data_IF_600499286899
#
_entry.id   IF_600499286899
#
_cell.length_a   1.000
_cell.length_b   1.000
_cell.length_c   1.000
_cell.angle_alpha   90.00
_cell.angle_beta   90.00
_cell.angle_gamma   90.00
#
_symmetry.space_group_name_H-M   'P 1'
#
loop_
_entity.id
_entity.type
_entity.pdbx_description
1 polymer ?
#
# COMPACT_ATOMS: atom_id res chain seq x y z
N UNK A 1 -15.89 10.78 -18.06
CA UNK A 1 -15.84 11.19 -17.45
C UNK A 1 -15.70 10.89 -16.32
N UNK A 2 -15.63 10.89 -15.92
CA UNK A 2 -15.59 11.44 -14.54
C UNK A 2 -14.31 12.12 -14.05
N UNK A 3 -14.17 13.33 -13.43
CA UNK A 3 -13.54 13.96 -12.68
C UNK A 3 -13.42 13.32 -11.19
N UNK A 4 -14.68 12.76 -11.10
CA UNK A 4 -14.53 11.84 -9.28
C UNK A 4 -13.45 10.93 -9.98
N UNK A 5 -14.02 9.74 -10.66
CA UNK A 5 -12.65 8.91 -10.90
C UNK A 5 -11.67 9.07 -10.80
N UNK A 6 -11.24 9.94 -12.30
CA UNK A 6 -9.63 9.99 -12.38
C UNK A 6 -9.26 11.02 -10.66
N UNK A 7 -9.77 11.62 -10.00
CA UNK A 7 -9.60 11.88 -8.71
C UNK A 7 -9.15 11.14 -7.88
N UNK A 8 -10.33 9.79 -7.83
CA UNK A 8 -10.16 8.36 -7.09
C UNK A 8 -8.86 8.01 -7.40
N UNK A 9 -8.44 7.56 -8.93
CA UNK A 9 -7.58 6.99 -9.57
C UNK A 9 -6.20 7.67 -8.87
N UNK A 10 -6.07 8.71 -9.23
CA UNK A 10 -5.10 9.21 -8.55
C UNK A 10 -4.72 9.54 -6.95
N UNK A 11 -5.91 9.70 -6.31
CA UNK A 11 -5.44 9.34 -4.62
C UNK A 11 -5.08 7.96 -4.46
N UNK A 12 -5.63 6.98 -5.19
CA UNK A 12 -5.53 5.43 -5.16
C UNK A 12 -3.38 5.51 -5.04
N UNK A 13 -3.19 6.26 -6.40
CA UNK A 13 -1.85 6.09 -6.50
C UNK A 13 -1.13 6.81 -5.65
N UNK A 14 -1.12 8.17 -5.50
CA UNK A 14 -0.84 8.57 -3.80
C UNK A 14 -0.39 7.41 -2.92
N UNK A 15 -1.90 7.09 -2.71
CA UNK A 15 -1.40 6.23 -1.29
C UNK A 15 -0.41 4.93 -1.52
N UNK A 16 -0.42 4.53 -2.44
CA UNK A 16 0.18 2.62 -2.80
C UNK A 16 1.63 3.73 -3.28
N UNK A 17 1.69 4.63 -3.54
CA UNK A 17 3.32 5.49 -3.54
C UNK A 17 3.59 5.61 -1.81
N UNK A 18 3.05 6.58 -1.18
CA UNK A 18 3.04 6.44 0.20
C UNK A 18 3.14 5.12 0.86
N UNK A 19 2.89 4.41 0.50
CA UNK A 19 2.45 2.62 1.38
C UNK A 19 3.62 2.18 0.92
N UNK A 20 4.29 2.14 -0.59
CA UNK A 20 5.16 1.54 -0.91
C UNK A 20 6.79 2.12 -0.31
N UNK A 21 6.88 3.38 0.14
CA UNK A 21 7.74 3.92 0.42
C UNK A 21 8.15 3.65 2.17
N UNK A 22 7.18 3.37 2.80
CA UNK A 22 6.78 3.17 3.93
C UNK A 22 7.58 2.00 3.98
N UNK A 23 6.72 0.60 2.96
CA UNK A 23 7.45 -0.55 3.02
C UNK A 23 8.71 -0.87 2.59
N UNK A 24 9.18 -0.10 1.99
CA UNK A 24 10.70 -0.11 1.45
C UNK A 24 11.93 0.54 2.57
N UNK A 25 11.41 0.96 3.36
CA UNK A 25 12.15 1.80 4.35
C UNK A 25 12.24 0.87 5.92
N UNK A 26 11.57 0.27 5.77
CA UNK A 26 11.06 -0.94 6.64
C UNK A 26 12.47 -2.51 6.23
N UNK A 27 13.22 -2.58 8.08
CA UNK A 27 13.68 -4.17 7.36
C UNK A 27 12.78 -5.21 7.46
N UNK A 28 13.31 -5.92 7.25
CA UNK A 28 12.64 -7.64 7.13
C UNK A 28 11.89 -8.20 8.17
N UNK A 29 12.35 -7.91 9.45
CA UNK A 29 11.88 -8.01 10.77
C UNK A 29 10.19 -7.14 10.81
N UNK A 30 10.49 -6.06 10.60
CA UNK A 30 9.33 -5.49 10.56
C UNK A 30 8.37 -5.01 9.76
N UNK A 31 8.61 -5.46 8.39
CA UNK A 31 7.96 -5.90 7.16
C UNK A 31 7.15 -7.53 8.08
N UNK A 32 7.65 -8.17 8.59
CA UNK A 32 6.99 -9.51 8.99
C UNK A 32 6.03 -9.31 10.24
N UNK A 33 6.70 -8.36 10.74
CA UNK A 33 5.28 -7.80 11.76
C UNK A 33 4.13 -7.02 11.40
N UNK A 34 4.43 -6.21 10.60
CA UNK A 34 3.23 -5.30 10.17
C UNK A 34 2.41 -6.43 9.05
N UNK A 35 3.12 -6.98 8.69
CA UNK A 35 2.11 -7.98 7.68
C UNK A 35 1.04 -9.13 8.70
N UNK A 36 1.54 -9.53 9.60
CA UNK A 36 0.85 -10.10 10.73
C UNK A 36 -0.48 -9.68 11.09
N UNK A 37 -0.58 -8.42 10.47
CA UNK A 37 -1.99 -7.60 10.59
C UNK A 37 -2.87 -7.73 9.56
N UNK A 38 -3.58 -8.98 9.42
CA UNK A 38 -4.85 -8.95 8.76
C UNK A 38 -5.49 -7.71 8.28
N UNK A 39 -5.72 -6.25 8.70
CA UNK A 39 -6.33 -4.92 8.45
C UNK A 39 -5.10 -4.88 7.21
N UNK A 40 -4.07 -4.51 7.92
CA UNK A 40 -2.75 -3.68 6.85
C UNK A 40 -2.57 -4.72 5.97
N UNK A 41 -2.00 -5.72 5.97
CA UNK A 41 -2.00 -6.65 4.97
C UNK A 41 -3.03 -7.07 3.50
N UNK A 42 -4.69 -6.96 3.97
CA UNK A 42 -5.56 -6.20 3.07
C UNK A 42 -5.36 -5.24 2.40
N UNK A 43 -5.20 -3.59 2.96
CA UNK A 43 -4.56 -2.61 2.47
C UNK A 43 -3.50 -2.40 1.69
N UNK A 44 -2.85 -3.29 1.95
CA UNK A 44 -1.84 -3.25 0.81
C UNK A 44 -1.83 -3.88 -0.32
N UNK A 45 -2.23 -5.21 -0.39
CA UNK A 45 -3.46 -6.34 -1.40
C UNK A 45 -3.70 -5.05 -1.96
N UNK A 46 -4.69 -4.37 -1.45
CA UNK A 46 -5.76 -3.86 -2.10
C UNK A 46 -5.13 -2.37 -2.66
N UNK A 47 -4.42 -1.75 -2.47
CA UNK A 47 -3.59 -0.73 -3.35
C UNK A 47 -2.36 -1.48 -4.50
N UNK A 48 -2.18 -2.44 -4.54
CA UNK A 48 -1.06 -2.77 -4.90
C UNK A 48 0.21 -2.69 -4.81
N UNK A 49 0.51 -2.86 -3.36
CA UNK A 49 1.93 -2.83 -2.66
C UNK A 49 2.17 -3.58 -3.24
N UNK A 50 3.84 -4.18 -3.29
CA UNK A 50 4.59 -5.05 -4.01
C UNK A 50 5.38 -5.61 -2.74
N UNK A 51 4.55 -6.39 -1.96
CA UNK A 51 4.83 -7.53 -0.55
C UNK A 51 6.07 -8.57 -1.37
N UNK A 52 6.93 -8.65 -0.28
CA UNK A 52 8.04 -9.33 -0.12
C UNK A 52 7.93 -10.32 0.66
N UNK A 53 7.35 -11.71 0.66
CA UNK A 53 7.37 -12.74 1.15
C UNK A 53 7.83 -13.83 1.21
#
# INVERSE_FOLDING_TARGET
MSELRDRVIAYNTEVKTALQAVYNDLNQGQRKKLLRNPAIRAMFERYGVEIDE
#
